data_IF_245058127165
#
_entry.id   IF_245058127165
#
_cell.length_a   1.000
_cell.length_b   1.000
_cell.length_c   1.000
_cell.angle_alpha   90.00
_cell.angle_beta   90.00
_cell.angle_gamma   90.00
#
_symmetry.space_group_name_H-M   'P 1'
#
loop_
_entity.id
_entity.type
_entity.pdbx_description
1 polymer ?
#
# COMPACT_ATOMS: atom_id res chain seq x y z
N UNK A 1 13.49 -8.97 20.98
CA UNK A 1 12.99 -8.96 19.55
C UNK A 1 13.48 -9.85 18.31
N UNK A 2 13.28 -11.05 17.94
CA UNK A 2 14.17 -11.44 16.80
C UNK A 2 13.77 -10.82 15.30
N UNK A 3 14.72 -10.39 14.68
CA UNK A 3 14.74 -9.80 13.52
C UNK A 3 13.93 -10.33 12.50
N UNK A 4 13.01 -9.76 12.00
CA UNK A 4 12.08 -10.62 11.47
C UNK A 4 12.45 -10.03 9.85
N UNK A 5 12.77 -10.93 9.00
CA UNK A 5 12.78 -10.53 7.86
C UNK A 5 11.53 -10.30 7.20
N UNK A 6 11.64 -8.97 6.83
CA UNK A 6 10.69 -8.31 6.13
C UNK A 6 10.03 -8.70 4.73
N UNK A 7 11.21 -9.24 4.02
CA UNK A 7 10.89 -9.92 2.90
C UNK A 7 9.95 -11.33 2.98
N UNK A 8 10.68 -11.92 3.63
CA UNK A 8 10.21 -13.18 3.94
C UNK A 8 8.56 -13.32 4.83
N UNK A 9 8.45 -12.18 5.62
CA UNK A 9 7.25 -11.51 6.61
C UNK A 9 5.94 -11.49 5.74
N UNK A 10 6.43 -10.39 4.27
CA UNK A 10 5.56 -10.42 2.79
C UNK A 10 5.35 -11.30 2.39
N UNK A 11 6.02 -12.33 2.07
CA UNK A 11 6.04 -13.32 1.32
C UNK A 11 4.61 -14.62 1.96
N UNK A 12 4.83 -14.61 3.47
CA UNK A 12 3.95 -15.12 3.95
C UNK A 12 2.94 -14.62 4.26
N UNK A 13 2.96 -13.22 4.08
CA UNK A 13 1.08 -12.25 4.38
C UNK A 13 0.51 -12.50 3.12
N UNK A 14 1.36 -13.08 1.33
CA UNK A 14 0.74 -13.36 0.30
C UNK A 14 0.79 -15.11 0.11
N UNK A 15 0.87 -15.36 1.06
CA UNK A 15 0.81 -16.89 1.64
C UNK A 15 -0.87 -17.07 1.92
N UNK A 16 -0.88 -16.51 2.33
CA UNK A 16 -1.99 -16.63 3.89
C UNK A 16 -1.48 -17.33 5.03
N UNK A 17 -0.46 -17.08 5.07
CA UNK A 17 0.52 -17.60 6.61
C UNK A 17 0.27 -16.81 7.55
N UNK A 18 0.63 -17.05 8.87
CA UNK A 18 0.79 -15.94 10.22
C UNK A 18 1.87 -15.10 9.90
N UNK A 19 1.95 -13.72 10.19
CA UNK A 19 2.64 -12.64 9.97
C UNK A 19 2.47 -11.77 10.61
N UNK A 20 3.68 -10.42 10.16
CA UNK A 20 3.78 -9.60 11.25
C UNK A 20 3.06 -8.17 10.83
N UNK A 21 1.98 -7.87 11.05
CA UNK A 21 1.36 -6.34 10.12
C UNK A 21 1.66 -5.37 10.36
N UNK A 22 2.62 -4.73 11.48
CA UNK A 22 2.72 -3.58 11.90
C UNK A 22 4.64 -3.65 12.05
N UNK A 23 4.98 -3.75 10.77
CA UNK A 23 6.49 -3.91 10.18
C UNK A 23 6.80 -2.46 9.54
N UNK A 24 7.75 -1.74 9.34
CA UNK A 24 8.21 -0.43 8.52
C UNK A 24 7.08 -0.70 6.92
N UNK A 25 7.94 -1.83 6.44
CA UNK A 25 7.91 -1.67 5.04
C UNK A 25 6.17 -2.27 4.91
N UNK A 26 5.69 -3.22 5.46
CA UNK A 26 4.23 -3.07 4.74
C UNK A 26 3.68 -2.05 5.52
N UNK A 27 3.94 -1.23 6.23
CA UNK A 27 3.23 -0.16 7.05
C UNK A 27 3.32 1.35 5.97
N UNK A 28 4.49 1.22 5.69
CA UNK A 28 4.89 2.15 4.07
C UNK A 28 4.00 1.91 3.05
N UNK A 29 3.93 0.22 2.76
CA UNK A 29 3.05 0.12 1.51
C UNK A 29 2.08 0.43 2.02
N UNK A 30 1.35 0.33 3.00
CA UNK A 30 -0.03 0.47 2.99
C UNK A 30 -0.58 2.41 3.43
N UNK A 31 0.36 2.78 3.47
CA UNK A 31 0.34 4.44 3.51
C UNK A 31 0.71 5.51 2.29
N UNK A 32 0.81 4.60 1.56
CA UNK A 32 1.28 4.64 0.17
C UNK A 32 0.09 4.52 -0.61
N UNK A 33 -0.59 3.56 -0.53
CA UNK A 33 -1.91 3.08 -1.01
C UNK A 33 -2.95 4.59 -0.28
N UNK A 34 -2.60 4.11 0.85
CA UNK A 34 -3.69 5.42 1.52
C UNK A 34 -3.81 6.60 0.83
N UNK A 35 -2.60 6.98 0.34
CA UNK A 35 -2.39 8.41 -0.10
C UNK A 35 -3.17 8.42 -1.33
N UNK A 36 -2.35 7.11 -2.23
CA UNK A 36 -2.96 7.50 -3.64
C UNK A 36 -4.47 7.43 -3.50
N UNK A 37 -4.89 6.38 -2.69
CA UNK A 37 -6.75 6.12 -2.60
C UNK A 37 -7.29 7.43 -2.70
N UNK A 38 -6.68 8.17 -1.12
CA UNK A 38 -7.05 9.48 -0.96
C UNK A 38 -6.70 10.66 -2.17
N UNK A 39 -6.11 10.76 -2.77
CA UNK A 39 -5.73 11.59 -3.72
C UNK A 39 -6.84 11.43 -5.00
N UNK A 40 -6.99 10.23 -5.30
CA UNK A 40 -7.81 9.54 -6.35
C UNK A 40 -9.16 10.18 -6.17
N UNK A 41 -10.16 9.53 -4.54
CA UNK A 41 -11.02 10.08 -4.67
C UNK A 41 -11.81 11.02 -4.56
N UNK A 42 -10.52 12.13 -3.56
CA UNK A 42 -10.68 13.54 -3.28
C UNK A 42 -10.30 14.77 -4.72
N UNK A 43 -10.14 13.78 -5.59
CA UNK A 43 -10.17 14.76 -6.82
C UNK A 43 -10.77 15.81 -7.35
N UNK A 44 -12.25 15.47 -7.15
CA UNK A 44 -13.56 16.58 -7.91
C UNK A 44 -13.32 16.06 -8.76
N UNK A 45 -13.71 17.50 -9.78
CA UNK A 45 -14.06 17.23 -11.22
C UNK A 45 -12.58 17.53 -11.63
N UNK A 46 -12.08 16.48 -12.24
CA UNK A 46 -10.51 16.63 -12.67
C UNK A 46 -11.08 16.21 -14.21
N UNK A 47 -10.20 16.32 -15.65
CA UNK A 47 -10.53 15.91 -16.55
C UNK A 47 -10.58 14.04 -16.70
N UNK A 48 -10.79 13.42 -17.35
CA UNK A 48 -10.86 11.91 -17.26
C UNK A 48 -9.26 11.45 -17.19
N UNK A 49 -8.29 12.55 -18.14
CA UNK A 49 -7.11 11.75 -18.21
C UNK A 49 -6.17 11.66 -16.76
N UNK A 50 -6.56 12.80 -15.91
CA UNK A 50 -6.28 12.89 -14.88
C UNK A 50 -6.54 12.63 -14.13
N UNK A 51 -7.55 11.69 -13.61
CA UNK A 51 -7.96 10.58 -13.13
C UNK A 51 -7.36 9.22 -13.61
N UNK A 52 -6.96 8.80 -15.07
CA UNK A 52 -6.23 7.57 -14.96
C UNK A 52 -4.51 7.78 -14.30
N UNK A 53 -4.30 9.27 -14.59
CA UNK A 53 -2.89 9.11 -13.74
C UNK A 53 -2.95 9.29 -12.36
N UNK A 54 -3.75 9.45 -11.82
CA UNK A 54 -4.10 9.14 -10.18
C UNK A 54 -4.33 7.93 -10.02
N UNK A 55 -5.18 6.95 -10.94
CA UNK A 55 -5.26 5.28 -10.62
C UNK A 55 -4.40 4.38 -11.07
N UNK A 56 -3.27 5.41 -12.06
CA UNK A 56 -1.72 4.68 -11.38
C UNK A 56 -0.73 5.04 -10.89
N UNK A 57 -1.01 5.70 -10.05
CA UNK A 57 -0.38 6.06 -8.97
C UNK A 57 -0.16 4.84 -7.68
#
# INVERSE_FOLDING_TARGET
>A
MSEIDELENEARMARGELYHAFLPKLTDKRNRCHHACHRFNTAGEVPRRKLVELWRE
#
